data_IF_214730893396
#
_entry.id   IF_214730893396
#
_cell.length_a   1.000
_cell.length_b   1.000
_cell.length_c   1.000
_cell.angle_alpha   90.00
_cell.angle_beta   90.00
_cell.angle_gamma   90.00
#
_symmetry.space_group_name_H-M   'P 1'
#
loop_
_entity.id
_entity.type
_entity.pdbx_description
1 polymer ?
#
# COMPACT_ATOMS: atom_id res chain seq x y z
N UNK A 1 2.29 -47.70 -1.88
CA UNK A 1 1.48 -46.40 -1.69
C UNK A 1 2.66 -45.98 -1.00
N UNK A 2 3.12 -44.39 -1.70
CA UNK A 2 4.15 -43.19 -0.45
C UNK A 2 3.35 -42.77 0.45
N UNK A 3 3.28 -42.72 1.22
CA UNK A 3 2.81 -41.41 2.61
C UNK A 3 3.44 -40.47 1.94
N UNK A 4 2.61 -39.67 1.84
CA UNK A 4 3.16 -37.77 1.48
C UNK A 4 3.22 -37.19 2.74
N UNK A 5 4.19 -37.14 3.27
CA UNK A 5 4.28 -36.51 4.09
C UNK A 5 3.30 -34.98 4.18
N UNK A 6 2.19 -34.52 5.78
CA UNK A 6 1.91 -33.40 5.60
C UNK A 6 3.33 -32.31 5.58
N UNK A 7 2.58 -31.43 5.01
CA UNK A 7 3.58 -30.07 4.81
C UNK A 7 3.00 -29.05 5.42
N UNK A 8 3.49 -27.80 6.18
CA UNK A 8 3.00 -26.62 6.50
C UNK A 8 3.70 -25.64 5.57
N UNK A 9 2.54 -24.51 5.31
CA UNK A 9 3.63 -23.62 4.72
C UNK A 9 3.40 -22.01 5.46
N UNK A 10 4.83 -21.50 5.48
CA UNK A 10 4.86 -20.56 6.24
C UNK A 10 5.32 -19.09 5.17
N UNK A 11 4.22 -17.93 5.47
CA UNK A 11 4.30 -16.83 4.20
C UNK A 11 4.92 -15.87 5.07
N UNK A 12 5.82 -15.06 5.05
CA UNK A 12 6.24 -14.39 5.78
C UNK A 12 6.03 -12.85 4.61
N UNK A 13 5.85 -12.93 3.53
CA UNK A 13 5.47 -12.04 2.36
C UNK A 13 5.27 -12.62 1.42
N UNK A 14 3.88 -12.07 1.62
CA UNK A 14 2.84 -12.26 0.29
C UNK A 14 0.99 -11.30 0.43
N UNK A 15 0.34 -11.71 0.02
CA UNK A 15 -0.95 -10.80 0.48
C UNK A 15 -1.76 -11.55 1.53
N UNK A 16 -1.01 -12.64 1.90
CA UNK A 16 -1.15 -12.45 3.65
C UNK A 16 -0.43 -13.13 4.26
N UNK A 17 -0.15 -13.13 5.00
CA UNK A 17 1.12 -13.26 5.99
C UNK A 17 0.50 -15.01 6.74
N UNK A 18 1.07 -15.75 7.52
CA UNK A 18 0.84 -16.66 8.41
C UNK A 18 1.28 -18.03 7.71
N UNK A 19 0.55 -19.33 8.97
CA UNK A 19 1.04 -20.80 8.78
C UNK A 19 -0.09 -21.34 8.25
N UNK A 20 0.09 -22.21 7.10
CA UNK A 20 -0.92 -22.78 6.26
C UNK A 20 -0.72 -24.33 6.29
N UNK A 21 -2.09 -25.11 6.01
CA UNK A 21 -1.53 -26.47 6.39
C UNK A 21 -1.43 -27.10 5.08
N UNK A 22 -1.49 -26.24 4.03
CA UNK A 22 -1.30 -27.16 2.69
C UNK A 22 -1.18 -25.72 1.54
N UNK A 23 -0.15 -26.61 0.75
CA UNK A 23 -0.07 -25.81 -0.65
C UNK A 23 -1.53 -25.05 -1.11
N UNK A 24 -2.47 -25.58 -1.17
CA UNK A 24 -3.87 -24.64 -1.70
C UNK A 24 -4.13 -23.76 -1.21
N UNK A 25 -4.27 -23.51 0.54
CA UNK A 25 -4.11 -22.86 1.12
C UNK A 25 -3.76 -21.75 0.90
N UNK A 26 -1.89 -22.04 0.79
CA UNK A 26 -0.97 -20.81 0.70
C UNK A 26 -0.90 -20.42 -0.89
N UNK A 27 -1.18 -21.01 -1.64
CA UNK A 27 -1.05 -20.33 -3.00
C UNK A 27 -1.43 -19.52 -3.64
N UNK A 28 -2.65 -19.67 -3.01
CA UNK A 28 -3.39 -17.94 -3.45
C UNK A 28 -3.13 -17.17 -2.32
N UNK A 29 -2.25 -16.91 -1.80
CA UNK A 29 -1.74 -15.80 -1.44
C UNK A 29 -0.23 -14.90 -1.57
N UNK A 30 0.46 -16.46 -2.45
CA UNK A 30 2.29 -16.44 -2.97
C UNK A 30 2.44 -15.99 -4.51
N UNK A 31 1.01 -16.97 -5.12
CA UNK A 31 1.35 -16.54 -6.73
C UNK A 31 0.89 -15.26 -6.84
N UNK A 32 1.53 -15.15 -8.44
CA UNK A 32 1.92 -13.91 -8.87
C UNK A 32 2.00 -12.43 -7.70
N UNK A 33 2.35 -12.91 -6.86
CA UNK A 33 2.87 -11.72 -5.95
C UNK A 33 4.16 -11.51 -6.36
N UNK A 34 4.91 -10.25 -6.05
CA UNK A 34 6.52 -10.42 -6.64
C UNK A 34 6.71 -9.97 -5.29
N UNK A 35 7.95 -10.98 -5.15
CA UNK A 35 8.89 -10.68 -3.69
C UNK A 35 7.85 -11.95 -3.03
N UNK A 36 7.44 -12.12 -2.99
CA UNK A 36 6.73 -13.79 -2.00
C UNK A 36 7.98 -14.16 -1.31
N UNK A 37 7.67 -14.32 -0.01
CA UNK A 37 9.00 -14.68 0.69
C UNK A 37 7.84 -16.02 1.36
N UNK A 38 8.06 -17.36 0.87
CA UNK A 38 7.47 -18.17 1.88
C UNK A 38 8.12 -19.68 1.36
N UNK A 39 8.34 -20.88 2.52
CA UNK A 39 8.72 -21.85 2.87
C UNK A 39 7.88 -23.06 3.45
N UNK A 40 7.58 -23.78 2.81
CA UNK A 40 7.78 -25.34 3.43
C UNK A 40 8.36 -26.07 4.48
N UNK A 41 7.50 -26.49 5.49
CA UNK A 41 7.78 -27.31 6.69
C UNK A 41 7.04 -28.45 6.71
N UNK A 42 7.92 -29.59 7.54
CA UNK A 42 7.66 -30.85 7.91
C UNK A 42 6.47 -31.34 9.04
N UNK A 43 6.28 -30.01 10.37
CA UNK A 43 5.46 -30.07 11.52
C UNK A 43 5.36 -28.93 11.46
N UNK A 44 3.88 -28.45 12.11
CA UNK A 44 3.17 -27.34 12.62
C UNK A 44 3.98 -26.56 13.28
N UNK A 45 4.50 -26.86 14.20
CA UNK A 45 5.63 -26.41 15.34
C UNK A 45 6.42 -25.82 14.26
N UNK A 46 7.48 -26.46 13.91
CA UNK A 46 8.68 -26.08 13.43
C UNK A 46 7.92 -24.65 12.09
N UNK A 47 6.87 -24.56 11.60
CA UNK A 47 6.65 -23.64 10.84
C UNK A 47 6.15 -22.70 11.52
N UNK A 48 5.11 -22.65 13.07
CA UNK A 48 4.51 -21.75 13.88
C UNK A 48 6.18 -20.84 14.27
N UNK A 49 7.46 -21.62 15.02
CA UNK A 49 8.17 -21.27 15.57
C UNK A 49 8.95 -20.62 14.23
N UNK A 50 9.03 -20.88 13.20
CA UNK A 50 10.09 -20.01 11.82
C UNK A 50 8.84 -18.56 11.80
N UNK A 51 7.56 -18.51 11.48
CA UNK A 51 7.12 -17.51 11.67
C UNK A 51 7.03 -16.65 12.39
N UNK A 52 7.80 -16.60 13.48
CA UNK A 52 7.71 -16.10 14.62
C UNK A 52 9.51 -15.16 14.49
N UNK A 53 10.15 -16.14 13.85
CA UNK A 53 11.83 -15.39 13.24
C UNK A 53 11.62 -14.90 11.67
N UNK A 54 12.36 -14.26 11.35
CA UNK A 54 12.73 -13.62 10.28
C UNK A 54 13.17 -14.34 8.71
N UNK A 55 12.27 -14.10 8.01
CA UNK A 55 12.24 -15.62 6.41
C UNK A 55 14.07 -15.52 6.02
N UNK A 56 14.56 -14.23 6.62
CA UNK A 56 16.17 -14.64 6.33
C UNK A 56 17.06 -15.80 7.08
N UNK A 57 16.27 -16.38 8.03
CA UNK A 57 17.32 -17.31 8.37
C UNK A 57 16.90 -18.63 8.00
N UNK A 58 16.04 -18.79 7.08
CA UNK A 58 14.75 -19.66 6.22
C UNK A 58 15.44 -19.95 4.62
N UNK A 59 15.09 -18.70 4.40
CA UNK A 59 15.38 -18.48 2.77
C UNK A 59 17.05 -17.88 2.00
N UNK A 60 18.03 -18.74 2.02
CA UNK A 60 18.92 -17.64 1.07
C UNK A 60 18.70 -17.32 0.08
N UNK A 61 18.76 -15.96 0.02
CA UNK A 61 18.64 -14.88 -1.14
C UNK A 61 18.91 -15.13 -2.64
N UNK A 62 20.27 -15.97 -2.81
CA UNK A 62 20.72 -16.60 -4.14
C UNK A 62 20.37 -16.72 -4.73
N UNK A 63 19.13 -17.82 -4.58
CA UNK A 63 18.68 -19.08 -5.59
C UNK A 63 17.68 -18.70 -6.24
N UNK A 64 16.73 -17.30 -5.85
CA UNK A 64 15.26 -16.68 -6.10
C UNK A 64 15.40 -16.10 -7.60
N UNK A 65 16.72 -15.33 -7.89
CA UNK A 65 17.04 -14.77 -9.20
C UNK A 65 17.30 -15.20 -10.43
N UNK A 66 16.31 -16.12 -11.18
CA UNK A 66 16.83 -16.49 -12.76
C UNK A 66 15.50 -15.89 -13.59
N UNK A 67 14.42 -15.95 -13.49
CA UNK A 67 13.46 -15.06 -13.93
C UNK A 67 13.24 -13.35 -14.06
N UNK A 68 13.74 -12.38 -13.16
CA UNK A 68 13.21 -11.49 -13.09
C UNK A 68 13.80 -10.10 -13.76
N UNK A 69 15.24 -10.88 -14.60
CA UNK A 69 15.69 -9.57 -14.81
C UNK A 69 15.09 -8.80 -16.60
N UNK A 70 13.80 -8.72 -16.90
CA UNK A 70 13.17 -7.65 -17.55
C UNK A 70 11.70 -7.40 -17.20
N UNK A 71 12.03 -6.13 -15.96
CA UNK A 71 10.62 -5.72 -16.00
C UNK A 71 11.39 -3.85 -15.03
N UNK A 72 11.55 -3.06 -15.43
CA UNK A 72 10.89 -1.42 -14.58
C UNK A 72 11.93 -1.70 -13.59
N UNK A 73 12.86 -0.14 -14.29
CA UNK A 73 13.02 0.72 -12.83
C UNK A 73 12.13 1.49 -11.99
N UNK A 74 12.73 0.99 -10.69
CA UNK A 74 12.26 1.85 -9.85
C UNK A 74 11.32 0.81 -8.36
N UNK A 75 12.63 0.88 -7.76
CA UNK A 75 11.24 1.02 -6.28
C UNK A 75 12.47 1.26 -4.90
N UNK A 76 12.87 2.30 -4.34
CA UNK A 76 13.78 2.24 -3.54
C UNK A 76 13.22 0.89 -2.00
N UNK A 77 14.34 0.27 -2.34
CA UNK A 77 14.36 -1.14 -1.55
C UNK A 77 14.94 -1.23 -0.12
N UNK A 78 14.61 0.09 0.27
CA UNK A 78 15.16 0.99 1.69
C UNK A 78 14.65 0.24 2.68
N UNK A 79 13.08 -0.37 3.32
CA UNK A 79 12.40 -0.22 3.67
C UNK A 79 12.27 -2.34 4.06
N UNK A 80 11.91 -2.72 3.09
CA UNK A 80 12.16 -4.27 2.80
C UNK A 80 13.32 -4.66 3.45
N UNK A 81 14.61 -4.27 3.35
CA UNK A 81 15.92 -4.89 3.57
C UNK A 81 16.63 -4.55 4.86
N UNK A 82 15.57 -3.68 5.39
CA UNK A 82 15.99 -3.07 7.22
C UNK A 82 16.18 -4.55 8.16
N UNK A 83 17.09 -4.63 9.08
CA UNK A 83 16.55 -5.60 9.86
C UNK A 83 16.18 -4.92 11.04
N UNK A 84 14.81 -6.07 11.05
CA UNK A 84 13.81 -5.75 11.54
C UNK A 84 14.49 -5.52 13.30
N UNK A 85 14.56 -4.85 13.60
CA UNK A 85 14.64 -4.78 15.40
C UNK A 85 13.38 -5.02 16.35
N UNK A 86 13.40 -5.52 17.15
CA UNK A 86 12.29 -6.38 17.60
C UNK A 86 11.72 -5.09 18.58
N UNK A 87 12.10 -3.78 18.69
CA UNK A 87 11.07 -3.33 18.60
C UNK A 87 10.83 -1.95 17.90
N UNK A 88 11.07 -1.80 16.49
CA UNK A 88 10.63 -1.24 15.64
C UNK A 88 9.35 -0.88 15.32
N UNK A 89 8.44 0.34 15.38
CA UNK A 89 7.21 0.56 14.99
C UNK A 89 7.35 0.79 13.12
N UNK A 90 6.93 -0.78 12.71
CA UNK A 90 6.92 -0.66 11.15
C UNK A 90 5.90 -0.31 10.83
N UNK A 91 5.24 -0.41 9.34
CA UNK A 91 4.20 -0.09 8.87
C UNK A 91 3.61 -1.51 8.65
N UNK A 92 2.20 -1.21 8.65
CA UNK A 92 1.31 -2.85 8.34
C UNK A 92 1.51 -2.69 6.70
N UNK A 93 1.71 -3.75 5.93
CA UNK A 93 2.38 -3.90 5.14
C UNK A 93 0.85 -4.55 4.26
N UNK A 94 -0.43 -5.39 4.81
CA UNK A 94 -1.47 -5.29 4.05
C UNK A 94 -2.47 -3.82 4.15
N UNK A 95 -1.88 -3.17 3.57
CA UNK A 95 -2.65 -1.29 3.44
C UNK A 95 -2.11 -1.06 2.11
N UNK A 96 -2.75 0.21 2.05
CA UNK A 96 -2.43 0.72 0.56
C UNK A 96 -1.83 2.38 1.20
N UNK A 97 -1.33 2.62 0.42
CA UNK A 97 -0.36 4.00 0.78
C UNK A 97 -0.75 4.56 -0.58
N UNK A 98 -0.85 6.05 -0.30
CA UNK A 98 -1.61 7.10 -1.18
C UNK A 98 -0.92 8.10 -0.97
N UNK A 99 -0.32 9.23 -2.47
CA UNK A 99 0.30 10.32 -2.70
C UNK A 99 -0.29 10.98 -3.60
N UNK A 100 0.17 12.11 -3.82
CA UNK A 100 0.02 13.12 -4.99
C UNK A 100 1.03 13.98 -5.66
N UNK A 101 1.12 14.35 -6.77
CA UNK A 101 2.47 14.68 -7.07
C UNK A 101 2.13 15.99 -7.59
N UNK A 102 2.35 17.15 -7.72
CA UNK A 102 2.35 18.53 -8.44
C UNK A 102 3.35 19.06 -9.13
N UNK A 103 3.61 19.43 -10.62
CA UNK A 103 4.47 20.40 -10.94
C UNK A 103 4.04 21.39 -11.03
N UNK A 104 3.91 22.40 -9.63
CA UNK A 104 3.82 23.62 -9.13
C UNK A 104 2.94 24.01 -8.71
N UNK A 105 2.83 25.35 -8.18
CA UNK A 105 1.31 25.25 -7.13
C UNK A 105 0.88 26.55 -7.37
N UNK A 106 -0.18 26.54 -7.83
CA UNK A 106 -0.51 25.43 -8.60
C UNK A 106 -0.04 24.82 -9.85
N UNK A 107 -0.26 23.77 -10.02
CA UNK A 107 0.12 22.94 -11.58
C UNK A 107 -0.39 21.92 -12.30
N UNK A 108 0.24 21.25 -12.90
CA UNK A 108 -0.45 20.05 -13.09
C UNK A 108 -0.17 19.12 -11.94
N UNK A 109 -1.53 18.31 -11.59
CA UNK A 109 -1.33 18.05 -10.08
C UNK A 109 -1.84 16.15 -10.36
N UNK A 110 -1.68 15.23 -10.16
CA UNK A 110 -1.75 13.82 -10.16
C UNK A 110 -1.41 13.47 -8.66
N UNK A 111 -2.64 12.11 -8.78
CA UNK A 111 -2.36 11.53 -7.01
C UNK A 111 -2.87 9.91 -8.03
N UNK A 112 -2.40 8.86 -6.77
CA UNK A 112 -1.91 7.50 -6.98
C UNK A 112 -2.18 6.85 -5.80
N UNK A 113 -2.64 5.51 -5.00
CA UNK A 113 -3.37 4.82 -4.46
C UNK A 113 -2.24 2.91 -4.82
N UNK A 114 -1.60 2.65 -4.37
CA UNK A 114 -0.64 1.56 -4.00
C UNK A 114 -0.74 0.21 -3.14
N UNK A 115 -0.63 -0.64 -3.65
CA UNK A 115 -0.30 -1.64 -2.22
C UNK A 115 1.00 -1.61 -1.33
N UNK A 116 0.71 -0.89 -0.75
CA UNK A 116 2.13 -0.54 0.56
C UNK A 116 3.37 -1.85 0.38
N UNK A 117 3.03 -3.07 0.27
CA UNK A 117 3.92 -4.43 0.44
C UNK A 117 4.61 -4.57 -1.23
N UNK A 118 3.93 -3.93 -1.86
CA UNK A 118 4.68 -4.65 -3.19
C UNK A 118 4.70 -2.78 -4.37
N UNK A 119 4.38 -1.73 -3.83
CA UNK A 119 4.34 -0.81 -4.87
C UNK A 119 3.33 -0.74 -6.26
N UNK A 120 2.49 -2.22 -6.03
CA UNK A 120 1.03 -1.71 -7.53
C UNK A 120 0.56 -1.26 -7.09
N UNK A 121 0.22 -0.29 -8.09
CA UNK A 121 -0.55 0.71 -8.36
C UNK A 121 -1.95 0.03 -8.33
N UNK A 122 -2.87 0.81 -7.72
CA UNK A 122 -4.36 -0.04 -7.37
C UNK A 122 -5.45 0.98 -8.38
N UNK A 123 -5.16 2.29 -8.26
CA UNK A 123 -5.48 3.62 -8.80
C UNK A 123 -4.29 4.77 -9.17
N UNK A 124 -4.90 5.35 -9.47
CA UNK A 124 -4.44 6.60 -10.69
C UNK A 124 -5.34 7.52 -11.30
N UNK A 125 -5.04 8.86 -11.17
CA UNK A 125 -5.79 10.10 -11.13
C UNK A 125 -5.33 11.41 -12.04
N UNK A 126 -5.82 11.99 -12.73
CA UNK A 126 -5.23 13.37 -13.48
C UNK A 126 -4.14 12.60 -14.83
N UNK A 127 -3.16 13.77 -15.44
CA UNK A 127 -3.25 14.99 -14.56
C UNK A 127 -4.21 16.15 -14.75
N UNK A 128 -4.46 16.39 -13.27
CA UNK A 128 -5.63 18.00 -13.63
C UNK A 128 -4.46 19.27 -13.48
N UNK A 129 -5.22 20.17 -14.58
CA UNK A 129 -4.80 21.21 -14.51
C UNK A 129 -4.88 22.26 -12.99
N UNK A 130 -3.69 22.95 -13.26
CA UNK A 130 -4.40 23.91 -11.67
C UNK A 130 -4.43 23.54 -10.59
N UNK A 131 -3.92 22.34 -9.80
CA UNK A 131 -3.83 21.62 -9.05
C UNK A 131 -3.00 22.19 -7.85
N UNK A 132 -3.04 21.69 -6.33
CA UNK A 132 -2.17 21.96 -5.95
C UNK A 132 -2.16 20.36 -5.08
N UNK A 133 -0.69 19.99 -4.55
CA UNK A 133 -0.37 19.50 -3.97
C UNK A 133 -1.53 18.80 -2.86
N UNK A 134 -1.63 19.63 -1.80
CA UNK A 134 -2.29 19.08 -0.98
C UNK A 134 -4.23 18.74 -1.08
N UNK A 135 -4.66 19.06 -2.54
CA UNK A 135 -5.99 18.79 -2.79
C UNK A 135 -5.47 17.39 -3.75
N UNK A 136 -4.45 17.26 -4.31
CA UNK A 136 -4.34 15.78 -4.52
C UNK A 136 -4.10 14.44 -3.94
N UNK A 137 -3.41 15.38 -2.49
CA UNK A 137 -3.80 14.32 -1.36
C UNK A 137 -4.74 14.07 -0.61
N UNK A 138 -5.63 14.95 -0.50
CA UNK A 138 -7.11 14.85 -0.09
C UNK A 138 -7.70 13.61 -0.98
N UNK A 139 -7.87 14.50 -2.18
CA UNK A 139 -8.72 13.09 -3.34
C UNK A 139 -7.89 11.67 -3.33
N UNK A 140 -6.75 11.64 -2.99
CA UNK A 140 -6.19 10.36 -2.89
C UNK A 140 -6.64 9.57 -2.30
N UNK A 141 -6.68 10.04 -0.79
CA UNK A 141 -7.18 9.33 0.52
C UNK A 141 -9.12 9.34 0.36
N UNK A 142 -9.72 9.60 -0.12
CA UNK A 142 -11.28 9.95 -0.12
C UNK A 142 -10.83 8.69 -1.22
N UNK A 143 -9.95 8.92 -2.42
CA UNK A 143 -9.94 7.86 -3.24
C UNK A 143 -10.30 6.28 -2.65
N UNK A 144 -9.03 6.11 -2.06
CA UNK A 144 -8.79 5.01 -1.40
C UNK A 144 -9.93 4.27 -0.93
N UNK A 145 -10.53 5.18 0.19
CA UNK A 145 -11.34 4.68 1.14
C UNK A 145 -12.89 4.19 0.43
N UNK A 146 -13.25 5.35 -0.27
CA UNK A 146 -14.44 4.96 -1.42
C UNK A 146 -13.72 3.59 -2.58
N UNK A 147 -12.77 3.26 -2.48
CA UNK A 147 -12.76 1.74 -3.42
C UNK A 147 -12.95 0.64 -2.13
N UNK A 148 -11.87 1.00 -0.95
CA UNK A 148 -12.12 -0.04 -0.35
C UNK A 148 -13.66 -0.21 0.02
N UNK A 149 -14.29 0.41 0.28
CA UNK A 149 -15.83 0.19 0.75
C UNK A 149 -16.34 -0.04 -0.14
N UNK A 150 -15.97 0.10 -1.80
CA UNK A 150 -16.98 -0.43 -2.52
C UNK A 150 -16.71 -2.10 -3.05
N UNK A 151 -15.41 -2.45 -2.54
CA UNK A 151 -14.99 -3.71 -2.54
C UNK A 151 -15.54 -4.66 -1.65
N UNK A 152 -16.18 -4.05 -0.60
CA UNK A 152 -16.91 -4.84 0.61
C UNK A 152 -15.88 -5.64 1.23
N UNK A 153 -16.17 -6.57 1.75
CA UNK A 153 -14.82 -7.22 2.50
C UNK A 153 -13.48 -7.65 2.21
N UNK A 154 -12.95 -6.24 2.16
CA UNK A 154 -11.44 -6.56 1.96
C UNK A 154 -10.71 -7.19 3.30
N UNK A 155 -9.43 -7.52 3.41
CA UNK A 155 -8.85 -8.11 4.25
C UNK A 155 -8.08 -6.46 4.77
N UNK A 156 -7.77 -5.66 4.24
CA UNK A 156 -7.49 -3.97 3.93
C UNK A 156 -8.67 -3.32 4.44
N UNK A 157 -7.87 -3.01 5.49
CA UNK A 157 -8.39 -1.70 6.31
C UNK A 157 -7.75 -0.65 6.71
N UNK A 158 -6.58 -0.27 6.28
CA UNK A 158 -5.76 0.74 6.65
C UNK A 158 -5.02 1.53 5.26
N UNK A 159 -4.96 2.67 5.58
CA UNK A 159 -4.62 3.81 4.38
C UNK A 159 -3.46 5.04 4.51
N UNK A 160 -2.33 5.13 4.70
CA UNK A 160 -1.14 5.56 4.66
C UNK A 160 -1.04 6.71 4.15
N UNK A 161 -0.65 7.77 4.14
CA UNK A 161 -0.85 9.06 3.47
C UNK A 161 0.41 9.83 4.31
N UNK A 162 1.68 10.28 3.62
CA UNK A 162 2.32 11.44 4.78
C UNK A 162 1.72 13.28 4.77
N UNK A 163 0.88 13.24 4.47
CA UNK A 163 -0.02 14.42 4.09
C UNK A 163 -0.48 14.72 5.11
N UNK A 164 -0.25 15.59 6.17
CA UNK A 164 -1.22 15.89 7.50
C UNK A 164 -2.34 16.96 7.22
N UNK A 165 -2.50 17.17 6.26
CA UNK A 165 -3.00 18.13 5.30
C UNK A 165 -3.80 17.35 4.98
N UNK A 166 -4.17 16.72 4.17
CA UNK A 166 -4.96 15.54 3.46
C UNK A 166 -5.80 15.09 4.55
N UNK A 167 -5.04 14.39 5.09
CA UNK A 167 -5.43 13.79 6.38
C UNK A 167 -6.65 14.62 7.18
N UNK A 168 -6.21 15.91 7.27
CA UNK A 168 -6.94 16.58 8.70
C UNK A 168 -8.26 16.87 8.03
N UNK A 169 -8.09 17.48 6.83
CA UNK A 169 -9.51 17.65 5.87
C UNK A 169 -10.29 16.01 5.55
N UNK A 170 -9.50 15.31 5.44
CA UNK A 170 -10.90 13.88 5.65
C UNK A 170 -11.57 14.37 6.43
N UNK A 171 -10.64 14.02 7.89
CA UNK A 171 -11.33 13.79 9.04
C UNK A 171 -12.19 15.11 9.26
N UNK A 172 -12.07 16.22 8.57
CA UNK A 172 -13.23 17.35 8.72
C UNK A 172 -14.28 17.48 7.38
N UNK A 173 -13.90 16.32 6.77
CA UNK A 173 -14.99 16.02 5.47
C UNK A 173 -14.99 17.41 4.54
N UNK A 174 -14.15 18.24 4.73
CA UNK A 174 -14.01 19.36 3.77
C UNK A 174 -12.21 19.55 3.16
N UNK A 175 -12.63 19.75 1.73
CA UNK A 175 -11.03 20.48 1.49
C UNK A 175 -11.26 21.86 1.65
N UNK A 176 -9.56 22.17 3.00
CA UNK A 176 -9.74 23.81 2.84
C UNK A 176 -8.76 24.26 2.25
N UNK A 177 -9.11 23.91 0.51
CA UNK A 177 -7.91 24.87 -0.10
C UNK A 177 -8.39 26.09 -0.46
N UNK A 178 -7.17 26.77 -0.56
CA UNK A 178 -7.23 28.28 -0.94
C UNK A 178 -7.29 28.53 -2.54
N UNK A 179 -7.55 27.40 -3.19
CA UNK A 179 -7.43 27.54 -4.37
C UNK A 179 -8.50 28.16 -5.21
N UNK A 180 -8.84 29.23 -6.42
CA UNK A 180 -9.82 29.96 -6.89
C UNK A 180 -9.84 28.32 -8.17
N UNK A 181 -11.19 28.71 -7.89
CA UNK A 181 -11.80 27.92 -9.19
C UNK A 181 -12.12 28.68 -10.55
N UNK A 182 -11.24 28.09 -11.37
CA UNK A 182 -11.00 28.95 -12.71
C UNK A 182 -11.97 27.48 -14.01
N UNK A 183 -11.79 27.97 -15.33
CA UNK A 183 -12.75 26.71 -16.04
C UNK A 183 -11.28 26.33 -16.20
N UNK A 184 -9.96 26.05 -16.15
CA UNK A 184 -8.47 25.06 -16.78
C UNK A 184 -8.82 23.89 -15.57
N UNK A 185 -9.70 24.20 -13.93
CA UNK A 185 -9.64 23.28 -13.03
C UNK A 185 -10.85 23.05 -12.42
N UNK A 186 -11.97 23.81 -13.23
CA UNK A 186 -13.77 23.06 -13.18
C UNK A 186 -13.56 21.13 -12.67
N UNK A 187 -12.53 20.61 -13.61
CA UNK A 187 -12.88 19.20 -13.16
C UNK A 187 -12.35 18.60 -11.66
N UNK A 188 -11.77 19.58 -11.39
CA UNK A 188 -10.52 19.05 -10.12
C UNK A 188 -11.88 19.52 -9.14
N UNK A 189 -12.28 20.78 -9.26
CA UNK A 189 -13.35 21.26 -7.79
C UNK A 189 -14.84 20.83 -8.26
N UNK A 190 -15.39 20.06 -9.03
CA UNK A 190 -15.80 18.18 -9.31
C UNK A 190 -15.77 17.43 -8.66
N UNK A 191 -14.75 16.94 -8.58
CA UNK A 191 -13.81 15.58 -8.36
C UNK A 191 -14.05 15.99 -6.54
N UNK A 192 -13.34 17.41 -6.27
CA UNK A 192 -13.36 17.99 -4.54
C UNK A 192 -14.79 17.78 -4.36
N UNK A 193 -15.78 18.49 -4.88
CA UNK A 193 -17.26 18.34 -4.33
C UNK A 193 -17.75 17.16 -4.29
N UNK A 194 -17.18 15.77 -5.12
CA UNK A 194 -17.83 14.50 -5.53
C UNK A 194 -16.93 13.97 -3.78
N UNK A 195 -16.23 14.60 -3.78
CA UNK A 195 -15.36 13.61 -2.83
C UNK A 195 -15.82 14.05 -0.87
N UNK A 196 -16.20 15.52 -0.81
CA UNK A 196 -16.76 15.65 0.33
C UNK A 196 -18.08 15.29 0.41
N UNK A 197 -18.80 14.96 -0.68
CA UNK A 197 -20.28 14.70 -0.48
C UNK A 197 -19.99 12.93 -0.41
N UNK A 198 -19.03 12.75 -0.63
CA UNK A 198 -18.93 11.29 -0.68
C UNK A 198 -18.57 11.33 1.47
N UNK A 199 -17.77 11.90 1.32
CA UNK A 199 -17.68 11.83 3.19
C UNK A 199 -18.42 12.05 3.56
N UNK A 200 -19.66 12.97 3.69
CA UNK A 200 -20.79 13.44 4.24
C UNK A 200 -21.71 12.28 4.16
N UNK A 201 -21.77 11.66 3.16
CA UNK A 201 -22.66 10.25 2.97
C UNK A 201 -22.73 9.01 3.43
N UNK A 202 -21.30 8.59 4.27
CA UNK A 202 -20.69 7.29 4.35
C UNK A 202 -19.89 7.26 5.27
N UNK A 203 -20.31 6.23 6.05
CA UNK A 203 -19.87 5.89 7.17
C UNK A 203 -18.24 4.41 6.77
N UNK A 204 -17.13 4.39 6.84
CA UNK A 204 -15.81 3.85 6.92
C UNK A 204 -15.39 3.35 7.98
N UNK A 205 -14.70 2.12 7.90
CA UNK A 205 -14.09 1.90 9.58
C UNK A 205 -12.40 1.78 8.59
N UNK A 206 -12.17 1.94 7.28
CA UNK A 206 -10.68 1.96 7.04
C UNK A 206 -10.61 3.01 8.17
N UNK A 207 -9.10 2.84 8.62
CA UNK A 207 -8.00 3.65 9.16
C UNK A 207 -7.33 4.76 8.33
N UNK A 208 -6.88 5.56 8.65
CA UNK A 208 -6.13 6.33 7.82
C UNK A 208 -4.63 6.89 8.75
N UNK A 209 -3.20 6.39 7.93
CA UNK A 209 -2.87 6.61 9.33
C UNK A 209 -1.73 7.53 8.88
N UNK A 210 -0.57 7.87 9.37
CA UNK A 210 0.52 9.04 8.63
C UNK A 210 1.31 8.07 8.51
N UNK A 211 1.92 8.41 7.30
CA UNK A 211 3.37 7.82 7.04
C UNK A 211 4.64 8.27 7.61
N UNK A 212 5.20 7.70 8.39
CA UNK A 212 6.74 8.23 8.86
C UNK A 212 8.00 8.05 7.85
N UNK A 213 7.52 9.20 7.01
CA UNK A 213 8.86 9.41 6.44
C UNK A 213 10.64 9.81 7.09
N UNK A 214 10.21 9.79 8.16
CA UNK A 214 11.93 9.62 8.71
C UNK A 214 12.10 8.54 9.07
N UNK A 215 11.21 7.56 9.64
CA UNK A 215 11.47 6.67 10.14
C UNK A 215 11.28 4.98 8.88
N UNK A 216 10.93 5.57 7.84
CA UNK A 216 10.49 4.26 7.01
C UNK A 216 10.84 4.69 5.63
N UNK A 217 11.58 6.07 5.27
CA UNK A 217 11.80 6.47 4.18
C UNK A 217 10.26 7.01 3.11
N UNK A 218 10.98 6.70 1.96
CA UNK A 218 9.65 7.96 1.09
C UNK A 218 8.37 6.61 0.99
N UNK A 219 7.13 7.43 0.96
CA UNK A 219 6.07 6.38 1.08
C UNK A 219 6.33 5.81 -0.72
N UNK A 220 5.56 4.28 -0.31
CA UNK A 220 5.27 3.38 -1.32
C UNK A 220 4.73 4.42 -3.02
N UNK A 221 3.45 5.10 -2.44
CA UNK A 221 3.32 5.81 -3.30
C UNK A 221 3.18 6.99 -3.70
N UNK A 222 4.72 7.21 -3.51
CA UNK A 222 5.81 8.63 -3.79
C UNK A 222 5.70 8.53 -5.76
N UNK A 223 5.89 9.96 -6.35
CA UNK A 223 5.51 9.79 -7.60
C UNK A 223 7.29 9.79 -7.72
N UNK A 224 8.45 9.78 -7.46
CA UNK A 224 9.74 10.38 -7.54
C UNK A 224 10.34 10.83 -8.41
N UNK A 225 9.43 12.06 -8.11
CA UNK A 225 9.93 13.67 -8.61
C UNK A 225 9.95 14.35 -8.33
N UNK A 226 11.57 14.43 -7.63
CA UNK A 226 12.36 15.49 -6.94
C UNK A 226 13.34 16.70 -7.86
#
# INVERSE_FOLDING_TARGET
>A
MSDKKKKYYVIWIGLERGVFDSWNACKKYVEGYKGAKYKSFESKELAEEAYSRSYTEYINTETANSDARKASKAQPKAWIDRDLDENGDWPELNSWSVDAACSGNPGKMEYRGVYTATGQEIFKAGPFEQGTNNVGEFLAIVHGLALLKQKGESNINLIYSDSVNGMSWVRQGKCKTKLAQTAKNAQLFDLIRRAEKWLENNHYTTEVKKWKTEEWGEIPADFGRK
#
